data_IF_916644102292
#
_entry.id   IF_916644102292
#
_cell.length_a   1.000
_cell.length_b   1.000
_cell.length_c   1.000
_cell.angle_alpha   90.00
_cell.angle_beta   90.00
_cell.angle_gamma   90.00
#
_symmetry.space_group_name_H-M   'P 1'
#
loop_
_entity.id
_entity.type
_entity.pdbx_description
1 polymer ?
#
# COMPACT_ATOMS: atom_id res chain seq x y z
N UNK A 1 14.41 12.92 30.67
CA UNK A 1 13.45 13.37 30.49
C UNK A 1 12.82 12.40 29.96
N UNK A 2 11.78 11.69 30.55
CA UNK A 2 10.81 10.53 30.34
C UNK A 2 9.84 10.73 29.35
N UNK A 3 9.03 12.02 29.11
CA UNK A 3 8.18 11.84 28.02
C UNK A 3 9.17 11.96 26.86
N UNK A 4 9.98 12.45 26.49
CA UNK A 4 10.53 12.52 25.07
C UNK A 4 11.08 10.73 24.59
N UNK A 5 11.59 10.32 26.31
CA UNK A 5 11.57 8.89 25.75
C UNK A 5 10.35 8.24 24.99
N UNK A 6 9.29 8.39 25.88
CA UNK A 6 8.02 7.55 25.43
C UNK A 6 7.54 8.29 23.97
N UNK A 7 8.08 9.21 23.71
CA UNK A 7 7.66 9.80 22.00
C UNK A 7 8.75 9.06 21.28
N UNK A 8 9.52 9.12 21.27
CA UNK A 8 11.00 7.96 20.42
C UNK A 8 10.39 6.98 20.42
N UNK A 9 9.29 6.15 21.27
CA UNK A 9 8.58 5.06 20.58
C UNK A 9 7.67 4.75 19.35
N UNK A 10 7.47 6.31 18.83
CA UNK A 10 6.32 6.36 18.26
C UNK A 10 5.28 6.56 18.63
N UNK A 11 3.94 7.01 17.72
CA UNK A 11 2.80 7.71 17.74
C UNK A 11 1.69 7.25 18.37
N UNK A 12 1.71 5.88 18.37
CA UNK A 12 0.87 4.31 19.42
C UNK A 12 1.12 4.12 20.62
N UNK A 13 2.70 4.49 20.75
CA UNK A 13 3.23 4.26 22.24
C UNK A 13 3.04 5.21 22.92
N UNK A 14 2.62 6.33 22.30
CA UNK A 14 2.47 7.88 23.09
C UNK A 14 0.86 7.97 23.15
N UNK A 15 0.32 7.70 22.50
CA UNK A 15 -1.37 7.24 22.41
C UNK A 15 -1.75 6.22 23.02
N UNK A 16 -1.01 5.48 23.94
CA UNK A 16 -1.16 4.12 24.74
C UNK A 16 -1.01 4.75 26.07
N UNK A 17 -0.13 5.57 26.53
CA UNK A 17 0.09 6.22 27.53
C UNK A 17 -0.64 7.69 27.73
N UNK A 18 -0.89 8.68 26.84
CA UNK A 18 -1.51 9.64 27.66
C UNK A 18 -2.73 9.80 26.65
N UNK A 19 -3.47 8.56 26.41
CA UNK A 19 -4.72 8.49 25.49
C UNK A 19 -4.71 8.69 24.32
N UNK A 20 -5.77 9.14 22.97
CA UNK A 20 -5.80 9.55 21.74
C UNK A 20 -5.53 8.46 20.92
N UNK A 21 -5.76 7.12 21.15
CA UNK A 21 -5.78 5.96 20.22
C UNK A 21 -7.27 5.94 19.10
N UNK A 22 -7.68 6.76 19.62
CA UNK A 22 -8.82 6.84 19.38
C UNK A 22 -8.92 7.98 17.72
N UNK A 23 -7.68 8.93 17.83
CA UNK A 23 -7.33 9.80 16.78
C UNK A 23 -6.13 9.42 16.02
N UNK A 24 -4.90 8.60 16.87
CA UNK A 24 -3.87 8.63 16.45
C UNK A 24 -4.43 7.58 14.75
N UNK A 25 -3.61 7.94 14.28
CA UNK A 25 -3.34 7.71 12.87
C UNK A 25 -2.52 6.70 12.78
N UNK A 26 -2.24 5.12 13.53
CA UNK A 26 -1.41 4.43 12.77
C UNK A 26 -1.71 3.40 12.66
N UNK A 27 -0.92 2.29 11.26
CA UNK A 27 -1.54 1.35 11.02
C UNK A 27 -0.23 0.55 11.03
N UNK A 28 0.27 0.21 12.26
CA UNK A 28 1.60 -0.64 12.65
C UNK A 28 2.61 0.47 11.78
N UNK A 29 2.69 1.64 11.58
CA UNK A 29 3.30 2.74 11.01
C UNK A 29 2.58 4.10 10.74
N UNK A 30 3.14 5.24 11.28
CA UNK A 30 2.24 6.45 11.03
C UNK A 30 1.64 6.80 9.97
N UNK A 31 0.42 7.15 9.99
CA UNK A 31 0.15 7.54 8.30
C UNK A 31 0.41 8.45 7.07
N UNK A 32 0.86 8.30 5.90
CA UNK A 32 1.47 9.37 5.30
C UNK A 32 0.50 10.34 5.25
N UNK A 33 1.32 11.72 4.86
CA UNK A 33 1.18 12.99 4.90
C UNK A 33 -0.33 13.69 4.34
N UNK A 34 -1.84 12.69 4.05
CA UNK A 34 -2.86 12.60 3.27
C UNK A 34 -3.47 11.76 3.36
N UNK A 35 -4.77 12.33 3.38
CA UNK A 35 -5.85 11.59 3.61
C UNK A 35 -6.68 11.90 2.44
N UNK A 36 -6.94 10.89 1.22
CA UNK A 36 -7.20 10.48 0.01
C UNK A 36 -8.78 9.89 -0.02
N UNK A 37 -9.03 9.35 0.39
CA UNK A 37 -9.88 8.39 0.64
C UNK A 37 -9.81 6.52 0.94
N UNK A 38 -10.90 5.84 0.70
CA UNK A 38 -10.86 4.75 1.65
C UNK A 38 -10.30 3.68 0.73
N UNK A 39 -9.52 4.08 -0.67
CA UNK A 39 -8.96 3.12 -1.21
C UNK A 39 -7.23 3.13 -0.99
N UNK A 40 -7.16 4.27 -0.88
CA UNK A 40 -5.70 4.80 0.07
C UNK A 40 -5.99 4.26 1.48
N UNK A 41 -6.85 4.18 2.53
CA UNK A 41 -6.73 3.37 3.70
C UNK A 41 -6.59 2.44 3.34
N UNK A 42 -7.49 1.94 3.05
CA UNK A 42 -7.44 0.19 2.60
C UNK A 42 -5.89 -0.12 2.52
N UNK A 43 -5.78 0.20 1.33
CA UNK A 43 -4.03 -0.07 0.77
C UNK A 43 -3.02 0.17 1.73
N UNK A 44 -3.43 1.38 2.38
CA UNK A 44 -2.05 1.98 3.30
C UNK A 44 -2.45 0.66 4.53
N UNK A 45 -3.25 0.14 5.31
CA UNK A 45 -3.15 -0.55 6.22
C UNK A 45 -3.23 -1.92 5.97
N UNK A 46 -3.19 -2.23 4.83
CA UNK A 46 -2.39 -3.88 4.50
C UNK A 46 -1.28 -4.21 3.83
N UNK A 47 -1.13 -2.81 3.29
CA UNK A 47 0.48 -2.43 2.32
C UNK A 47 1.48 -2.81 3.31
N UNK A 48 2.88 -2.72 2.67
CA UNK A 48 3.98 -2.64 3.67
C UNK A 48 4.86 -1.36 4.49
N UNK A 49 5.84 -1.37 4.63
CA UNK A 49 6.19 -0.41 4.97
C UNK A 49 6.46 0.74 4.15
N UNK A 50 5.91 1.95 4.52
CA UNK A 50 5.72 3.02 3.45
C UNK A 50 4.45 2.61 2.30
N UNK A 51 3.81 1.86 2.16
CA UNK A 51 2.65 0.87 1.28
C UNK A 51 1.92 2.26 0.31
N UNK A 52 2.08 3.28 0.87
CA UNK A 52 1.59 4.39 -0.28
C UNK A 52 2.72 4.72 -1.29
N UNK A 53 3.75 4.16 -1.31
CA UNK A 53 4.78 3.63 -2.39
C UNK A 53 4.24 2.68 -3.29
N UNK A 54 4.14 1.81 -2.38
CA UNK A 54 4.18 0.45 -3.48
C UNK A 54 2.28 0.32 -4.29
N UNK A 55 1.62 1.11 -3.92
CA UNK A 55 0.48 1.29 -4.66
C UNK A 55 0.19 2.78 -4.53
N UNK A 56 -0.71 2.81 -5.84
CA UNK A 56 -1.18 4.15 -6.19
C UNK A 56 -2.38 4.87 -5.32
N UNK A 57 -3.12 3.88 -4.57
CA UNK A 57 -4.70 3.98 -4.12
C UNK A 57 -4.57 5.49 -3.97
N UNK A 58 -3.78 6.66 -3.52
CA UNK A 58 -3.76 7.55 -3.09
C UNK A 58 -4.24 8.51 -4.58
N UNK A 59 -3.92 8.07 -5.64
CA UNK A 59 -3.61 8.27 -7.20
C UNK A 59 -5.68 7.93 -7.80
N UNK A 60 -5.64 7.01 -6.80
CA UNK A 60 -6.97 6.43 -7.25
C UNK A 60 -8.34 7.38 -6.59
N UNK A 61 -7.82 7.59 -5.34
CA UNK A 61 -8.77 7.96 -4.95
C UNK A 61 -9.09 9.53 -5.44
N UNK A 62 -8.01 10.25 -5.82
CA UNK A 62 -8.04 11.88 -6.78
C UNK A 62 -8.74 11.45 -7.71
N UNK A 63 -8.88 10.53 -8.71
CA UNK A 63 -9.12 10.42 -10.02
C UNK A 63 -10.97 9.89 -9.83
N UNK A 64 -11.40 8.81 -8.94
CA UNK A 64 -12.64 8.40 -8.92
C UNK A 64 -13.45 8.48 -7.43
N UNK A 65 -15.05 8.67 -8.14
CA UNK A 65 -15.79 9.18 -6.86
C UNK A 65 -16.36 8.17 -6.59
N UNK A 66 -16.47 6.85 -7.83
CA UNK A 66 -17.48 5.71 -7.59
C UNK A 66 -17.06 4.46 -6.44
N UNK A 67 -17.43 4.34 -5.71
CA UNK A 67 -17.51 2.87 -4.95
C UNK A 67 -17.88 1.67 -5.42
N UNK A 68 -16.88 1.23 -6.19
CA UNK A 68 -16.80 -0.07 -6.51
C UNK A 68 -15.43 -0.39 -6.33
N UNK A 69 -15.78 -1.81 -5.56
CA UNK A 69 -14.67 -2.61 -4.56
C UNK A 69 -13.65 -3.46 -5.63
N UNK A 70 -14.39 -3.73 -6.12
CA UNK A 70 -13.55 -4.73 -7.52
C UNK A 70 -12.83 -3.66 -8.21
N UNK A 71 -13.31 -2.98 -8.87
CA UNK A 71 -12.55 -1.88 -9.81
C UNK A 71 -10.80 -1.24 -8.60
N UNK A 72 -11.59 -0.69 -7.16
CA UNK A 72 -10.46 0.01 -6.90
C UNK A 72 -9.28 -1.29 -6.47
N UNK A 73 -9.80 -2.76 -6.26
CA UNK A 73 -8.79 -4.07 -5.53
C UNK A 73 -8.44 -4.27 -6.96
N UNK A 74 -8.73 -4.57 -8.06
CA UNK A 74 -7.90 -4.45 -9.15
C UNK A 74 -7.10 -3.72 -9.67
N UNK A 75 -6.98 -2.18 -9.44
CA UNK A 75 -6.25 -1.42 -9.53
C UNK A 75 -5.10 -1.38 -8.70
N UNK A 76 -5.09 -1.84 -7.74
CA UNK A 76 -4.08 -1.47 -6.47
C UNK A 76 -3.73 -3.29 -6.73
N UNK A 77 -4.09 -4.25 -6.82
CA UNK A 77 -3.21 -5.37 -7.25
C UNK A 77 -2.74 -5.37 -8.90
N UNK A 78 -2.96 -4.52 -9.94
CA UNK A 78 -2.29 -4.88 -11.20
C UNK A 78 -1.19 -3.23 -11.06
N UNK A 79 -1.25 -2.38 -10.20
CA UNK A 79 -0.64 -1.32 -10.09
C UNK A 79 1.11 -1.94 -8.76
N UNK A 80 0.60 -2.78 -7.86
CA UNK A 80 2.04 -2.69 -6.77
C UNK A 80 2.83 -3.93 -8.08
N UNK A 81 2.81 -4.60 -8.82
CA UNK A 81 3.63 -5.10 -9.45
C UNK A 81 5.27 -4.04 -10.29
N UNK A 82 4.03 -3.01 -10.81
CA UNK A 82 4.91 -2.45 -11.54
C UNK A 82 5.53 -1.22 -10.44
N UNK A 83 5.47 -1.05 -9.33
CA UNK A 83 6.10 -0.20 -7.94
C UNK A 83 7.15 -1.17 -7.68
N UNK A 84 7.17 -2.43 -7.74
CA UNK A 84 7.88 -3.39 -7.19
C UNK A 84 9.12 -3.64 -7.78
N UNK A 85 8.37 -3.48 -9.13
CA UNK A 85 9.90 -3.41 -10.01
C UNK A 85 10.73 -2.74 -10.42
N UNK A 86 10.28 -1.21 -10.44
CA UNK A 86 10.71 -0.14 -10.32
C UNK A 86 11.78 0.29 -9.34
N UNK A 87 11.04 -0.15 -7.63
CA UNK A 87 11.96 0.12 -6.74
C UNK A 87 13.32 -0.79 -6.12
N UNK A 88 12.73 -2.40 -7.06
CA UNK A 88 14.10 -3.03 -7.39
C UNK A 88 15.14 -2.72 -7.75
N UNK A 89 14.71 -2.01 -8.81
CA UNK A 89 15.97 -1.32 -9.95
C UNK A 89 16.72 0.31 -8.98
N UNK A 90 16.11 0.34 -8.10
CA UNK A 90 16.43 1.77 -7.32
C UNK A 90 16.05 3.17 -8.19
N UNK A 91 14.82 3.09 -9.19
CA UNK A 91 13.87 3.55 -9.62
C UNK A 91 13.11 4.94 -8.83
N UNK A 92 13.52 6.12 -9.30
CA UNK A 92 12.62 7.09 -8.42
C UNK A 92 11.30 7.25 -9.02
N UNK A 93 10.65 7.22 -8.32
CA UNK A 93 8.76 6.75 -8.40
C UNK A 93 8.54 7.99 -9.15
N UNK A 94 8.96 9.17 -8.89
CA UNK A 94 8.13 10.26 -9.40
C UNK A 94 8.86 10.62 -11.12
N UNK A 95 9.90 9.57 -11.59
CA UNK A 95 10.09 9.12 -13.28
C UNK A 95 9.34 8.26 -13.67
N UNK A 96 8.26 7.66 -12.75
CA UNK A 96 7.39 5.97 -13.20
C UNK A 96 6.86 6.43 -14.27
N UNK A 97 6.48 7.23 -15.08
CA UNK A 97 5.92 7.73 -16.12
C UNK A 97 6.50 7.95 -17.45
N UNK A 98 7.67 8.13 -17.01
CA UNK A 98 9.07 8.09 -17.96
C UNK A 98 9.42 6.34 -18.09
N UNK A 99 9.33 5.93 -17.78
CA UNK A 99 10.31 4.45 -17.43
C UNK A 99 8.96 3.19 -17.90
N UNK A 100 8.61 3.09 -18.67
CA UNK A 100 7.57 2.23 -19.09
C UNK A 100 8.17 1.06 -19.37
N UNK A 101 7.61 -0.04 -19.66
CA UNK A 101 7.87 -1.14 -20.06
C UNK A 101 8.81 -1.61 -20.97
N UNK A 102 8.55 -1.19 -22.01
CA UNK A 102 9.26 -1.18 -23.35
C UNK A 102 10.80 -0.26 -23.09
N UNK A 103 11.10 0.63 -22.10
CA UNK A 103 12.21 1.28 -22.11
C UNK A 103 13.02 0.64 -21.05
N UNK A 104 12.37 0.12 -19.91
CA UNK A 104 12.94 -0.67 -18.96
C UNK A 104 13.65 -2.00 -19.58
N UNK A 105 12.74 -2.78 -20.55
CA UNK A 105 13.31 -3.89 -20.92
C UNK A 105 14.47 -3.18 -21.99
N UNK A 106 14.41 -2.35 -22.83
CA UNK A 106 15.50 -1.83 -23.27
C UNK A 106 16.74 -1.71 -22.46
N UNK A 107 16.38 -1.12 -20.97
CA UNK A 107 17.78 -0.91 -20.71
C UNK A 107 18.53 -1.80 -19.99
N UNK A 108 17.47 -2.88 -19.79
CA UNK A 108 17.86 -4.55 -19.19
C UNK A 108 18.96 -5.06 -20.05
N UNK A 109 18.06 -4.48 -21.37
CA UNK A 109 18.88 -5.74 -22.45
C UNK A 109 20.39 -4.94 -21.91
N UNK A 110 20.05 -3.53 -22.62
CA UNK A 110 21.78 -3.19 -22.76
C UNK A 110 22.98 -3.27 -21.03
N UNK A 111 21.99 -3.04 -20.23
CA UNK A 111 22.70 -3.66 -19.06
C UNK A 111 23.29 -5.61 -18.60
N UNK A 112 22.86 -6.28 -19.69
CA UNK A 112 23.17 -7.12 -20.05
C UNK A 112 22.55 -8.34 -19.06
N UNK A 113 20.95 -8.18 -18.99
CA UNK A 113 20.08 -8.11 -18.61
C UNK A 113 19.00 -9.31 -19.87
N UNK A 114 19.30 -9.53 -20.83
CA UNK A 114 18.60 -10.06 -22.24
C UNK A 114 17.56 -10.89 -21.58
N UNK A 115 17.85 -11.61 -21.28
CA UNK A 115 16.62 -12.91 -20.73
C UNK A 115 15.63 -12.37 -19.81
N UNK A 116 15.96 -11.23 -18.67
CA UNK A 116 15.03 -11.06 -18.17
C UNK A 116 13.96 -9.83 -18.72
N UNK A 117 14.50 -9.15 -19.49
CA UNK A 117 13.97 -8.16 -20.52
C UNK A 117 13.06 -8.89 -21.27
N UNK A 118 13.00 -9.89 -21.55
CA UNK A 118 12.30 -10.43 -22.43
C UNK A 118 10.53 -10.48 -21.35
N UNK A 119 10.31 -10.76 -20.59
CA UNK A 119 9.34 -10.65 -18.96
C UNK A 119 9.59 -10.08 -17.97
N UNK A 120 9.72 -8.82 -18.76
CA UNK A 120 9.50 -8.16 -17.08
C UNK A 120 8.09 -7.62 -16.18
N UNK A 121 7.43 -8.25 -16.79
CA UNK A 121 5.46 -8.65 -16.24
C UNK A 121 6.25 -9.72 -15.22
N UNK A 122 6.42 -10.92 -15.39
CA UNK A 122 6.63 -12.28 -14.58
C UNK A 122 7.69 -11.89 -13.64
N UNK A 123 8.96 -11.10 -13.72
CA UNK A 123 9.76 -10.82 -12.82
C UNK A 123 9.20 -9.80 -11.83
N UNK A 124 8.24 -8.88 -12.46
CA UNK A 124 7.50 -8.34 -11.28
C UNK A 124 6.16 -8.86 -10.19
N UNK A 125 6.23 -9.69 -10.99
CA UNK A 125 5.16 -10.79 -10.34
C UNK A 125 5.75 -11.59 -9.56
N UNK A 126 6.73 -12.28 -9.87
CA UNK A 126 7.96 -12.84 -9.10
C UNK A 126 8.36 -12.60 -7.56
N UNK A 127 8.54 -11.19 -7.56
CA UNK A 127 8.79 -10.10 -6.43
C UNK A 127 7.93 -9.83 -5.64
N UNK A 128 7.16 -9.57 -6.43
CA UNK A 128 5.43 -9.28 -5.38
C UNK A 128 4.88 -10.60 -4.83
N UNK A 129 4.82 -11.81 -5.09
CA UNK A 129 4.89 -13.12 -4.42
C UNK A 129 5.88 -13.01 -3.60
N UNK A 130 6.75 -13.05 -3.81
CA UNK A 130 8.24 -13.44 -2.70
C UNK A 130 8.04 -11.91 -1.76
N UNK A 131 7.70 -10.95 -1.56
CA UNK A 131 7.43 -10.25 -0.66
C UNK A 131 6.53 -10.06 -0.06
N UNK A 132 5.41 -11.06 -0.23
CA UNK A 132 3.86 -11.24 0.60
C UNK A 132 4.16 -12.55 1.20
N UNK A 133 4.95 -13.69 0.28
CA UNK A 133 4.99 -14.53 1.13
C UNK A 133 6.29 -14.43 1.98
N UNK A 134 6.82 -13.69 2.38
CA UNK A 134 7.71 -13.20 3.22
C UNK A 134 7.17 -12.65 4.10
N UNK A 135 6.09 -12.03 4.21
CA UNK A 135 5.80 -10.95 4.84
C UNK A 135 4.42 -12.09 5.67
N UNK A 136 3.55 -12.58 4.79
CA UNK A 136 2.72 -13.66 5.99
C UNK A 136 3.58 -14.75 6.59
N UNK A 137 5.04 -14.91 6.34
CA UNK A 137 5.95 -15.66 7.10
C UNK A 137 6.84 -15.37 8.15
N UNK A 138 6.07 -14.18 8.22
CA UNK A 138 6.65 -13.09 9.73
C UNK A 138 5.79 -12.48 10.57
N UNK A 139 4.16 -13.71 10.32
CA UNK A 139 3.11 -13.49 10.93
C UNK A 139 2.39 -12.37 10.43
N UNK A 140 2.54 -12.10 9.37
CA UNK A 140 1.73 -10.68 9.25
C UNK A 140 -0.17 -11.19 8.96
N UNK A 141 -1.23 -10.70 9.56
CA UNK A 141 -2.03 -11.45 9.81
C UNK A 141 -3.67 -10.37 9.40
N UNK A 142 -3.85 -10.32 8.00
CA UNK A 142 -4.91 -8.64 7.37
C UNK A 142 -5.70 -8.70 8.23
N UNK A 143 -6.56 -9.58 9.13
CA UNK A 143 -7.53 -9.92 9.97
C UNK A 143 -7.53 -8.90 11.14
N UNK A 144 -6.21 -8.73 11.39
CA UNK A 144 -5.79 -8.38 13.55
C UNK A 144 -5.28 -6.68 12.70
N UNK A 145 -5.30 -6.28 11.42
CA UNK A 145 -5.20 -4.70 11.29
C UNK A 145 -6.79 -4.04 11.65
N UNK A 146 -6.40 -3.07 12.13
CA UNK A 146 -7.72 -2.11 13.01
C UNK A 146 -7.36 -0.96 12.18
N UNK A 147 -8.20 -0.33 11.61
CA UNK A 147 -8.28 1.14 10.87
C UNK A 147 -8.56 2.33 12.17
N UNK A 148 -7.86 2.92 12.35
CA UNK A 148 -8.22 3.95 13.84
C UNK A 148 -9.48 4.79 13.13
N UNK A 149 -10.05 5.01 14.64
CA UNK A 149 -11.55 5.61 13.99
C UNK A 149 -11.56 6.85 13.53
N UNK A 150 -10.52 7.60 13.23
CA UNK A 150 -10.38 8.92 12.69
C UNK A 150 -10.28 8.62 11.45
N UNK A 151 -10.34 7.61 10.65
CA UNK A 151 -10.31 7.48 8.89
C UNK A 151 -11.48 7.58 8.93
N UNK A 152 -12.64 6.91 9.34
CA UNK A 152 -14.19 7.10 9.02
C UNK A 152 -14.78 8.85 9.75
N UNK A 153 -14.40 9.28 10.10
CA UNK A 153 -14.72 10.86 10.23
C UNK A 153 -14.11 11.74 9.39
N UNK A 154 -13.01 10.88 8.55
CA UNK A 154 -12.79 12.15 7.26
C UNK A 154 -13.72 12.64 6.17
N UNK A 155 -13.87 13.84 5.82
CA UNK A 155 -14.18 14.10 4.69
C UNK A 155 -13.50 14.44 3.52
N UNK A 156 -13.42 13.84 2.65
CA UNK A 156 -12.61 14.16 1.31
C UNK A 156 -13.65 14.92 -0.03
N UNK A 157 -12.85 14.96 -1.08
CA UNK A 157 -13.83 16.00 -2.01
C UNK A 157 -15.21 15.03 -2.63
N UNK A 158 -14.97 13.54 -2.26
CA UNK A 158 -16.05 12.85 -2.73
C UNK A 158 -16.87 12.58 -1.86
N UNK A 159 -17.01 13.33 -0.55
CA UNK A 159 -17.71 13.03 0.61
C UNK A 159 -16.80 12.51 1.70
N UNK A 160 -18.05 12.31 2.88
CA UNK A 160 -17.36 11.78 3.87
C UNK A 160 -17.64 10.16 3.53
N UNK A 161 -16.01 9.73 4.24
CA UNK A 161 -15.84 8.46 4.09
C UNK A 161 -17.10 7.21 4.52
N UNK A 162 -17.06 6.58 3.46
CA UNK A 162 -18.28 5.42 4.14
C UNK A 162 -17.68 3.98 4.45
N UNK A 163 -18.20 4.05 5.55
CA UNK A 163 -17.62 3.53 6.10
C UNK A 163 -17.36 1.61 5.88
N UNK A 164 -19.04 1.26 5.17
CA UNK A 164 -19.28 -0.11 4.54
C UNK A 164 -17.80 -0.34 3.34
N UNK A 165 -17.78 1.01 2.47
CA UNK A 165 -17.17 0.60 1.41
C UNK A 165 -15.61 0.27 1.71
N UNK A 166 -15.65 1.39 2.87
CA UNK A 166 -13.96 1.22 3.19
C UNK A 166 -13.51 -0.24 3.98
N UNK A 167 -15.11 -1.02 4.68
CA UNK A 167 -14.32 -2.22 5.24
C UNK A 167 -14.71 -3.33 4.57
N UNK A 168 -15.36 -3.22 3.11
CA UNK A 168 -15.21 -3.92 2.34
C UNK A 168 -14.00 -4.22 1.36
N UNK A 169 -13.26 -2.77 0.81
CA UNK A 169 -11.85 -2.77 0.33
C UNK A 169 -10.82 -3.60 1.60
N UNK A 170 -10.70 -3.22 2.42
CA UNK A 170 -9.88 -3.93 3.25
C UNK A 170 -10.31 -5.24 3.41
N UNK A 171 -11.57 -5.83 3.42
CA UNK A 171 -11.99 -7.33 3.05
C UNK A 171 -11.17 -7.90 2.04
N UNK A 172 -11.82 -7.52 0.51
CA UNK A 172 -11.33 -8.07 -0.28
C UNK A 172 -9.96 -7.75 -1.22
N UNK A 173 -8.95 -6.83 -0.63
CA UNK A 173 -7.53 -6.74 -0.41
C UNK A 173 -7.48 -7.74 -0.20
N UNK A 174 -7.43 -7.87 1.91
CA UNK A 174 -6.97 -9.14 2.20
C UNK A 174 -6.97 -10.22 1.85
N UNK A 175 -8.48 -10.74 1.24
CA UNK A 175 -8.45 -11.83 0.32
C UNK A 175 -7.15 -11.97 -1.14
N UNK A 176 -7.36 -10.95 -1.50
CA UNK A 176 -6.57 -10.78 -2.65
C UNK A 176 -4.72 -11.17 -2.28
N UNK A 177 -4.58 -10.81 -1.22
CA UNK A 177 -3.10 -10.80 -1.18
C UNK A 177 -3.02 -11.96 -0.25
N UNK A 178 -3.94 -12.71 0.17
CA UNK A 178 -3.94 -13.83 0.38
C UNK A 178 -3.78 -15.13 -0.27
N UNK A 179 -4.50 -14.74 -1.38
CA UNK A 179 -4.30 -15.81 -2.42
C UNK A 179 -3.06 -15.72 -3.18
N UNK A 180 -2.25 -14.59 -3.47
CA UNK A 180 -0.74 -14.68 -3.61
C UNK A 180 -0.01 -15.45 -3.32
N UNK A 181 0.05 -16.08 -2.00
CA UNK A 181 0.81 -16.80 -1.60
C UNK A 181 0.30 -18.26 -0.80
N UNK A 182 -0.71 -18.41 -1.35
CA UNK A 182 -1.39 -19.76 -1.70
C UNK A 182 -1.08 -20.72 -2.81
N UNK A 183 -0.81 -19.63 -4.31
CA UNK A 183 -0.82 -20.08 -5.33
C UNK A 183 1.13 -20.00 -5.43
#
# INVERSE_FOLDING_TARGET
NEFYQQLGQGTLAAARRYGGEDFACVLGQEMAGYATGEVFFAAQSLGFRHSHLDSGGYSYDQKHAEKDVEKAVNFLMDDEPGRCLLSSMVSCLFARGVYNEDLLAECMRVSGFSESSGNLSGVAEHIRTHRWKLRFATGFKPEEITLPKRFYKITTWKGKVDASYLDNLKAEYARRIEALVQA
#
